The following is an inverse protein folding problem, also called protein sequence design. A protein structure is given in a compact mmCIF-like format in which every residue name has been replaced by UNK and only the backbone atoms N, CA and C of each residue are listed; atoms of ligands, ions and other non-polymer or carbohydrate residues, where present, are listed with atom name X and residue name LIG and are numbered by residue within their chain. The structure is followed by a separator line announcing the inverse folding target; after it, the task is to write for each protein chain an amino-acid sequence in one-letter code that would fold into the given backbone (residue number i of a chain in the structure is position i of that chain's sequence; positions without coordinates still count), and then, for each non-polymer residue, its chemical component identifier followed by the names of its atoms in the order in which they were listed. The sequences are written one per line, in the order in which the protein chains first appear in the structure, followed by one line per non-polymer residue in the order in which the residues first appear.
data_IF_998966075143
#
_entry.id   IF_998966075143
#
_cell.length_a   1.000
_cell.length_b   1.000
_cell.length_c   1.000
_cell.angle_alpha   90.00
_cell.angle_beta   90.00
_cell.angle_gamma   90.00
#
_symmetry.space_group_name_H-M   'P 1'
#
loop_
_entity.id
_entity.type
_entity.pdbx_description
1 polymer ?
#
# COMPACT_ATOMS: atom_id res chain seq x y z
N UNK A 1 6.53 -15.68 -23.65
CA UNK A 1 6.71 -14.49 -22.99
C UNK A 1 5.49 -15.16 -21.87
N UNK A 2 5.95 -15.01 -20.59
CA UNK A 2 4.56 -15.17 -19.42
C UNK A 2 3.76 -14.27 -19.74
N UNK A 3 2.51 -14.36 -20.17
CA UNK A 3 1.75 -13.71 -20.32
C UNK A 3 0.82 -13.32 -18.80
N UNK A 4 0.49 -12.24 -18.29
CA UNK A 4 -0.66 -12.03 -17.18
C UNK A 4 -1.62 -13.15 -17.18
N UNK A 5 -1.85 -13.71 -16.36
CA UNK A 5 -3.15 -14.70 -16.10
C UNK A 5 -3.73 -14.61 -14.30
N UNK A 6 -4.44 -13.29 -14.97
CA UNK A 6 -5.37 -13.63 -13.92
C UNK A 6 -6.53 -14.32 -14.06
N UNK A 7 -6.67 -15.37 -12.48
CA UNK A 7 -7.90 -16.34 -12.64
C UNK A 7 -8.70 -15.64 -11.86
N UNK A 8 -9.68 -15.39 -11.72
CA UNK A 8 -10.54 -14.68 -10.80
C UNK A 8 -11.62 -15.41 -10.13
N UNK A 9 -11.32 -16.89 -10.59
CA UNK A 9 -12.19 -17.63 -9.93
C UNK A 9 -11.50 -18.59 -8.49
N UNK A 10 -9.97 -18.37 -8.76
CA UNK A 10 -9.47 -19.20 -7.87
C UNK A 10 -9.25 -18.46 -6.22
N UNK A 11 -9.34 -19.71 -5.67
CA UNK A 11 -9.94 -19.42 -3.89
C UNK A 11 -8.61 -18.48 -3.65
N UNK A 12 -7.19 -17.91 -4.01
CA UNK A 12 -6.07 -17.11 -3.65
C UNK A 12 -6.18 -15.69 -4.18
N UNK A 13 -6.77 -15.64 -5.65
CA UNK A 13 -7.31 -14.46 -5.71
C UNK A 13 -8.44 -13.93 -5.05
N UNK A 14 -9.27 -14.45 -4.27
CA UNK A 14 -10.50 -13.78 -3.65
C UNK A 14 -9.78 -13.82 -2.76
N UNK A 15 -9.32 -15.09 -1.53
CA UNK A 15 -8.24 -14.14 -0.35
C UNK A 15 -7.65 -13.32 -0.22
N UNK A 16 -7.03 -13.01 -1.48
CA UNK A 16 -6.17 -11.66 -2.16
C UNK A 16 -6.80 -9.81 -1.98
N UNK A 17 -8.30 -10.55 -2.61
CA UNK A 17 -8.74 -9.58 -2.88
C UNK A 17 -9.65 -8.64 -1.84
N UNK A 18 -10.24 -9.66 -0.82
CA UNK A 18 -10.72 -9.40 0.30
C UNK A 18 -9.90 -9.20 1.69
N UNK A 19 -9.02 -9.66 1.85
CA UNK A 19 -7.39 -9.14 2.62
C UNK A 19 -7.07 -7.91 2.27
N UNK A 20 -7.27 -7.12 0.75
CA UNK A 20 -6.44 -5.83 0.59
C UNK A 20 -8.17 -5.20 0.97
N UNK A 21 -8.91 -5.41 0.39
CA UNK A 21 -10.32 -4.82 0.78
C UNK A 21 -10.32 -4.60 2.45
N UNK A 22 -10.12 -5.10 2.97
CA UNK A 22 -10.11 -5.00 4.54
C UNK A 22 -9.04 -4.33 5.41
N UNK A 23 -7.85 -4.91 4.60
CA UNK A 23 -6.40 -3.70 4.72
C UNK A 23 -6.66 -2.55 4.52
N UNK A 24 -7.77 -1.93 3.65
CA UNK A 24 -7.36 -0.56 2.91
C UNK A 24 -8.61 0.27 3.64
N UNK A 25 -9.33 0.15 4.53
CA UNK A 25 -9.91 0.66 5.81
C UNK A 25 -9.03 1.15 6.76
N UNK A 26 -8.57 -0.04 7.23
CA UNK A 26 -7.59 0.31 8.56
C UNK A 26 -6.19 0.94 8.45
N UNK A 27 -5.39 0.82 7.10
CA UNK A 27 -4.05 1.44 6.60
C UNK A 27 -4.39 3.49 5.93
N UNK A 28 -5.73 3.16 5.87
CA UNK A 28 -6.06 4.57 5.24
C UNK A 28 -6.45 5.30 6.56
N UNK A 29 -7.01 4.51 7.64
CA UNK A 29 -7.51 5.45 8.75
C UNK A 29 -6.33 5.84 9.97
N UNK A 30 -5.46 4.58 9.98
CA UNK A 30 -4.01 4.82 10.70
C UNK A 30 -3.34 6.25 9.85
N UNK A 31 -3.25 6.16 8.72
CA UNK A 31 -2.25 7.22 7.78
C UNK A 31 -2.65 8.29 8.09
N UNK A 32 -4.66 8.79 8.48
CA UNK A 32 -4.88 9.63 8.23
C UNK A 32 -4.76 10.06 9.75
N UNK A 33 -4.86 9.49 10.87
CA UNK A 33 -4.37 9.99 12.17
C UNK A 33 -2.90 9.86 12.54
N UNK A 34 -2.38 9.40 12.28
CA UNK A 34 -0.62 9.42 12.68
C UNK A 34 0.11 10.28 12.32
N UNK A 35 -1.06 11.06 10.43
CA UNK A 35 -0.35 12.12 10.11
C UNK A 35 -0.14 13.55 10.81
N UNK A 36 1.17 14.39 11.12
CA UNK A 36 0.30 15.29 11.55
C UNK A 36 0.88 17.04 10.37
N UNK A 37 1.16 16.26 9.05
CA UNK A 37 1.25 17.23 7.85
C UNK A 37 -0.36 17.93 7.48
N UNK A 38 -0.38 19.43 7.35
CA UNK A 38 -1.17 20.07 6.91
C UNK A 38 -2.19 19.22 5.67
N UNK A 39 -1.44 19.01 5.25
CA UNK A 39 -2.01 17.89 3.49
C UNK A 39 -1.83 16.45 3.88
N UNK A 40 -2.81 16.01 4.73
CA UNK A 40 -3.09 14.82 4.97
C UNK A 40 -3.50 13.88 3.63
N UNK A 41 -4.19 14.31 2.93
CA UNK A 41 -4.74 14.10 1.58
C UNK A 41 -3.25 13.05 0.85
N UNK A 42 -1.99 13.52 0.74
CA UNK A 42 -1.10 12.69 -0.18
C UNK A 42 -0.51 11.83 0.94
N UNK A 43 -0.51 11.76 2.32
CA UNK A 43 -0.36 10.44 2.72
C UNK A 43 -1.41 9.56 3.01
N UNK A 44 -2.41 9.91 2.88
CA UNK A 44 -3.55 8.96 2.77
C UNK A 44 -3.61 8.22 1.42
N UNK A 45 -2.73 9.66 0.06
CA UNK A 45 -2.64 8.52 -1.60
C UNK A 45 -1.71 7.54 -1.11
N UNK A 46 -0.68 8.08 -0.41
CA UNK A 46 0.62 7.26 -0.32
C UNK A 46 0.30 5.83 0.55
N UNK A 47 -0.15 6.12 1.19
CA UNK A 47 -0.91 4.72 2.35
C UNK A 47 -1.79 3.60 1.16
N UNK A 48 -3.03 4.24 0.01
CA UNK A 48 -3.61 3.49 -0.86
C UNK A 48 -2.61 3.36 -1.97
N UNK A 49 -1.60 3.60 -2.10
CA UNK A 49 -0.55 2.98 -3.30
C UNK A 49 0.23 2.02 -2.56
N UNK A 50 0.65 2.24 -1.50
CA UNK A 50 1.72 1.09 -0.98
C UNK A 50 0.71 0.07 -0.51
N UNK A 51 -0.73 -0.11 -0.04
CA UNK A 51 -1.50 -0.69 -0.60
C UNK A 51 -1.85 -1.72 -1.55
N UNK A 52 -1.76 -0.67 -2.76
CA UNK A 52 -2.08 -1.50 -3.90
C UNK A 52 -0.63 -2.27 -4.49
N UNK A 53 0.46 -1.89 -4.28
CA UNK A 53 1.70 -2.49 -4.23
C UNK A 53 1.67 -3.69 -3.16
N UNK A 54 1.02 -4.00 -2.28
CA UNK A 54 1.22 -4.67 -1.18
C UNK A 54 0.82 -6.10 -1.99
N UNK A 55 -0.64 -5.94 -2.43
CA UNK A 55 -1.64 -6.61 -3.28
C UNK A 55 -1.21 -7.23 -4.71
N UNK A 56 -0.61 -6.23 -5.58
CA UNK A 56 0.10 -7.09 -6.56
C UNK A 56 1.34 -7.91 -6.29
N UNK A 57 2.16 -7.24 -4.95
CA UNK A 57 3.10 -8.30 -4.76
C UNK A 57 2.54 -9.95 -4.46
N UNK A 58 1.30 -9.70 -3.99
CA UNK A 58 1.16 -11.49 -3.50
C UNK A 58 0.59 -11.60 -4.60
N UNK A 59 0.06 -11.22 -5.88
CA UNK A 59 -0.53 -12.10 -6.66
C UNK A 59 0.59 -12.53 -7.52
N UNK A 60 2.07 -11.88 -7.75
CA UNK A 60 3.12 -12.12 -8.19
C UNK A 60 4.11 -13.35 -7.66
N UNK A 61 3.74 -13.39 -5.98
CA UNK A 61 4.54 -14.51 -5.32
C UNK A 61 3.01 -15.67 -4.83
N UNK A 62 2.08 -15.75 -4.99
CA UNK A 62 1.29 -16.36 -4.41
C UNK A 62 0.53 -17.23 -5.95
N UNK A 63 -0.28 -16.24 -5.96
CA UNK A 63 -1.33 -16.00 -7.61
C UNK A 63 -0.56 -16.25 -8.62
N UNK A 64 -1.26 -16.42 -9.64
CA UNK A 64 -1.29 -16.54 -10.35
C UNK A 64 -0.52 -15.85 -12.10
N UNK A 65 0.00 -14.58 -11.34
CA UNK A 65 0.21 -13.36 -12.23
C UNK A 65 1.53 -13.93 -12.88
N UNK A 66 2.12 -15.22 -12.85
CA UNK A 66 3.82 -14.97 -13.19
C UNK A 66 3.84 -16.63 -14.26
N UNK A 67 3.05 -17.33 -12.98
CA UNK A 67 2.64 -19.07 -13.26
C UNK A 67 1.45 -19.46 -13.28
N UNK A 68 1.43 -20.61 -14.03
CA UNK A 68 -0.09 -21.08 -14.44
C UNK A 68 -0.48 -22.08 -13.36
N UNK A 69 0.29 -21.65 -12.84
CA UNK A 69 0.11 -23.05 -11.12
C UNK A 69 0.31 -22.12 -9.98
N UNK A 70 -1.14 -21.86 -9.29
CA UNK A 70 -1.18 -21.89 -7.43
C UNK A 70 0.27 -22.64 -7.07
N UNK A 71 0.68 -21.52 -5.80
CA UNK A 71 1.58 -22.38 -5.50
C UNK A 71 1.53 -23.77 -4.37
N UNK A 72 1.91 -24.82 -4.99
CA UNK A 72 1.23 -26.26 -4.18
C UNK A 72 1.35 -25.96 -2.68
N UNK A 73 0.02 -25.99 -1.61
CA UNK A 73 -0.41 -25.92 -0.74
C UNK A 73 -0.55 -24.35 -0.10
N UNK A 74 -0.90 -23.54 -1.12
CA UNK A 74 -1.46 -22.38 -0.70
C UNK A 74 -3.04 -22.34 -0.60
N UNK A 75 -3.65 -21.90 0.51
CA UNK A 75 -4.81 -21.73 0.48
C UNK A 75 -5.53 -20.34 0.46
N UNK A 76 -7.17 -20.05 0.02
CA UNK A 76 -7.21 -18.76 -0.13
C UNK A 76 -7.14 -18.59 0.86
N UNK A 77 -7.51 -18.90 2.26
CA UNK A 77 -7.48 -18.34 3.95
C UNK A 77 -5.74 -18.14 4.15
N UNK A 78 -5.19 -18.68 4.01
CA UNK A 78 -3.59 -18.11 4.24
C UNK A 78 -3.56 -17.34 3.26
N UNK A 79 -3.72 -17.11 1.87
CA UNK A 79 -3.54 -15.29 1.39
C UNK A 79 -4.17 -14.65 1.80
N UNK A 80 -5.39 -15.12 2.45
CA UNK A 80 -6.46 -13.84 3.03
C UNK A 80 -5.75 -12.88 4.23
N UNK A 81 -5.07 -13.97 5.30
CA UNK A 81 -4.35 -13.48 6.09
C UNK A 81 -3.39 -12.69 5.77
N UNK A 82 -2.11 -13.31 4.90
CA UNK A 82 -1.19 -12.81 4.54
C UNK A 82 -1.34 -11.69 3.64
N UNK A 83 -2.79 -11.57 2.48
CA UNK A 83 -2.95 -10.43 2.34
C UNK A 83 -3.24 -9.04 3.19
N UNK A 84 -3.95 -9.44 4.17
CA UNK A 84 -4.69 -8.40 4.49
C UNK A 84 -3.08 -7.47 5.68
N UNK A 85 -2.49 -8.68 5.99
CA UNK A 85 -0.88 -7.88 6.85
C UNK A 85 -0.04 -7.34 6.02
N UNK A 86 0.53 -7.80 4.66
CA UNK A 86 1.33 -7.39 3.93
C UNK A 86 0.88 -6.07 3.32
N UNK A 87 -0.30 -6.14 2.68
CA UNK A 87 -1.27 -4.71 2.81
C UNK A 87 -1.06 -3.81 3.31
N UNK A 88 -1.72 -4.29 4.78
CA UNK A 88 -1.47 -3.32 5.96
C UNK A 88 -0.04 -2.86 6.10
N UNK A 89 0.83 -3.47 6.04
CA UNK A 89 2.41 -3.30 6.64
C UNK A 89 2.85 -1.76 5.30
N UNK A 90 2.76 -2.51 4.39
CA UNK A 90 3.52 -1.83 2.76
C UNK A 90 3.04 -0.67 2.98
N UNK A 91 1.19 -0.46 2.97
CA UNK A 91 0.53 0.69 3.11
C UNK A 91 1.06 1.80 4.42
N UNK A 92 1.04 1.34 5.22
CA UNK A 92 1.64 1.98 6.73
C UNK A 92 3.30 2.43 6.50
N UNK A 93 3.81 1.94 6.03
CA UNK A 93 4.97 2.26 5.20
C UNK A 93 5.54 3.01 4.09
N UNK A 94 4.47 3.03 3.31
CA UNK A 94 4.22 4.31 2.28
C UNK A 94 3.70 5.14 2.71
N UNK A 95 3.15 5.24 3.70
CA UNK A 95 1.90 6.86 4.26
C UNK A 95 3.01 7.12 4.87
N UNK A 96 3.75 6.98 6.10
CA UNK A 96 4.71 7.25 6.83
C UNK A 96 5.60 7.80 5.82
N UNK A 97 6.74 7.05 5.18
CA UNK A 97 7.95 7.57 3.88
C UNK A 97 7.23 8.92 3.70
N UNK A 98 5.71 8.95 3.09
CA UNK A 98 5.34 10.11 2.38
C UNK A 98 4.98 11.36 3.40
N UNK A 99 4.44 10.78 4.64
CA UNK A 99 4.37 11.94 5.57
C UNK A 99 5.64 12.62 5.75
N UNK A 100 6.73 11.90 5.81
CA UNK A 100 8.14 12.43 6.20
C UNK A 100 8.74 13.14 4.74
N UNK A 101 8.26 12.91 3.71
CA UNK A 101 9.15 13.71 2.46
C UNK A 101 8.32 14.59 2.54
N UNK A 102 6.76 14.82 2.92
CA UNK A 102 6.03 16.32 2.94
C UNK A 102 6.48 16.97 4.14
N UNK A 103 6.80 16.41 5.19
CA UNK A 103 7.21 17.37 6.13
C UNK A 103 8.56 18.33 6.12
N UNK A 104 9.16 17.56 5.41
CA UNK A 104 11.05 17.81 5.29
C UNK A 104 10.53 18.69 4.17
N UNK A 105 10.55 18.64 2.77
CA UNK A 105 9.64 19.99 1.34
C UNK A 105 9.12 21.04 2.11
N UNK A 106 8.06 20.92 3.63
CA UNK A 106 7.22 21.96 3.76
C UNK A 106 8.21 22.83 4.82
N UNK A 107 9.13 22.15 5.38
CA UNK A 107 10.21 23.02 6.50
C UNK A 107 10.94 23.40 5.45
N UNK A 108 11.90 23.17 4.57
CA UNK A 108 12.61 23.62 3.88
C UNK A 108 12.29 24.86 2.76
N UNK A 109 11.00 24.62 2.74
CA UNK A 109 10.17 25.88 1.31
C UNK A 109 9.55 26.98 2.94
N UNK A 110 9.30 26.75 3.76
CA UNK A 110 9.29 27.79 4.87
C UNK A 110 11.12 28.71 5.02
N UNK A 111 11.78 27.57 4.94
CA UNK A 111 12.82 28.72 5.61
C UNK A 111 13.40 29.60 4.33
N UNK A 112 13.16 28.98 2.99
CA UNK A 112 13.12 29.44 1.91
C UNK A 112 12.17 31.25 2.13
N UNK A 113 11.26 30.81 2.27
CA UNK A 113 10.00 32.00 2.16
C UNK A 113 10.75 33.14 3.27
N UNK A 114 10.81 32.67 4.62
CA UNK A 114 11.53 33.39 5.51
C UNK A 114 13.04 34.09 4.98
N UNK A 115 13.39 33.39 4.25
CA UNK A 115 14.80 34.30 3.94
C UNK A 115 14.55 35.86 2.54
N UNK A 116 13.55 35.26 2.03
CA UNK A 116 12.82 36.46 0.73
C UNK A 116 12.21 37.38 1.53
N UNK A 117 11.59 37.38 2.44
CA UNK A 117 11.23 37.84 3.28
C UNK A 117 11.83 39.49 4.28
N UNK A 118 12.92 38.65 4.41
CA UNK A 118 14.02 39.77 4.76
C UNK A 118 15.09 40.98 4.02
N UNK A 119 14.69 40.15 2.64
CA UNK A 119 15.82 41.59 1.80
C UNK A 119 14.67 42.55 1.71
#
# INVERSE_FOLDING_TARGET
MPALMINPSSGVFIGDVFGFLLALPVTLFLAYWISAVPNRLVVVMGAFVGALIGFFGILAWVGTLVYNTELPGASGTATFFGSLFICSTVGLDAAIITDLIVARLTRRSYRRARLLVRE
#
